data_IF_792629313903
#
_entry.id   IF_792629313903
#
_cell.length_a   1.000
_cell.length_b   1.000
_cell.length_c   1.000
_cell.angle_alpha   90.00
_cell.angle_beta   90.00
_cell.angle_gamma   90.00
#
_symmetry.space_group_name_H-M   'P 1'
#
loop_
_entity.id
_entity.type
_entity.pdbx_description
1 polymer ?
#
# COMPACT_ATOMS: atom_id res chain seq x y z
N UNK A 1 -18.01 7.71 16.65
CA UNK A 1 -17.02 8.08 17.59
C UNK A 1 -15.87 6.43 17.42
N UNK A 2 -16.13 5.70 16.97
CA UNK A 2 -14.81 4.21 16.72
C UNK A 2 -13.90 4.39 15.84
N UNK A 3 -13.50 5.63 15.12
CA UNK A 3 -12.61 5.55 13.81
C UNK A 3 -11.46 6.73 13.65
N UNK A 4 -11.62 7.55 15.14
CA UNK A 4 -10.55 8.44 15.44
C UNK A 4 -9.60 8.31 16.20
N UNK A 5 -8.26 7.28 15.13
CA UNK A 5 -7.13 7.57 15.53
C UNK A 5 -6.87 8.61 15.80
N UNK A 6 -6.48 9.50 16.69
CA UNK A 6 -6.47 10.89 17.03
C UNK A 6 -4.75 11.21 16.37
N UNK A 7 -4.02 10.46 15.90
CA UNK A 7 -2.81 10.53 15.59
C UNK A 7 -2.35 9.49 14.21
N UNK A 8 -2.01 9.94 13.14
CA UNK A 8 -1.19 9.16 11.94
C UNK A 8 -1.41 10.01 10.88
N UNK A 9 0.43 9.61 10.40
CA UNK A 9 0.34 10.52 8.62
C UNK A 9 -0.60 9.66 7.46
N UNK A 10 -0.75 10.96 6.76
CA UNK A 10 -1.56 10.71 5.29
C UNK A 10 -0.51 11.33 4.27
N UNK A 11 -0.30 10.69 3.31
CA UNK A 11 0.37 10.82 2.43
C UNK A 11 -0.51 11.73 1.48
N UNK A 12 -0.03 11.73 -0.13
CA UNK A 12 -0.87 11.59 -1.22
C UNK A 12 -2.08 10.66 -1.32
N UNK A 13 -2.98 10.84 -1.55
CA UNK A 13 -4.64 10.27 -1.69
C UNK A 13 -4.81 9.79 -3.37
N UNK A 14 -5.40 8.68 -3.35
CA UNK A 14 -5.95 8.60 -4.65
C UNK A 14 -7.26 8.50 -4.57
N UNK A 15 -7.64 9.13 -5.91
CA UNK A 15 -9.22 9.11 -6.68
C UNK A 15 -9.56 7.79 -7.02
N UNK A 16 -11.13 7.27 -6.57
CA UNK A 16 -11.66 6.42 -6.79
C UNK A 16 -12.63 6.87 -7.24
N UNK A 17 -13.35 5.76 -8.08
CA UNK A 17 -14.85 5.86 -8.28
C UNK A 17 -16.01 6.21 -6.95
N UNK A 18 -16.59 6.99 -7.04
CA UNK A 18 -18.10 7.15 -6.66
C UNK A 18 -18.85 5.69 -6.13
N UNK A 19 -18.15 5.36 -4.55
CA UNK A 19 -19.10 4.52 -4.03
C UNK A 19 -19.91 4.80 -3.12
N UNK A 20 -20.28 5.52 -3.23
CA UNK A 20 -21.70 6.22 -2.07
C UNK A 20 -22.47 6.42 -2.73
N UNK A 21 -22.58 6.39 -4.23
CA UNK A 21 -23.50 7.20 -5.36
C UNK A 21 -24.30 8.46 -5.04
N UNK A 22 -23.23 9.48 -4.83
CA UNK A 22 -23.65 11.24 -3.98
C UNK A 22 -22.46 11.68 -5.20
N UNK A 23 -22.96 11.47 -7.09
CA UNK A 23 -22.46 11.62 -7.63
C UNK A 23 -21.01 12.70 -8.02
N UNK A 24 -20.19 12.16 -6.64
CA UNK A 24 -18.72 13.03 -6.67
C UNK A 24 -17.66 11.50 -6.25
N UNK A 25 -16.52 11.49 -7.10
CA UNK A 25 -15.52 10.65 -7.20
C UNK A 25 -15.24 10.41 -5.51
N UNK A 26 -14.90 9.41 -5.38
CA UNK A 26 -14.29 9.41 -3.73
C UNK A 26 -12.60 8.96 -3.60
N UNK A 27 -12.05 9.36 -2.51
CA UNK A 27 -10.91 9.11 -2.27
C UNK A 27 -10.48 7.73 -1.37
N UNK A 28 -9.48 6.91 -1.60
CA UNK A 28 -9.00 5.75 -0.44
C UNK A 28 -7.17 6.48 -0.34
N UNK A 29 -6.88 6.10 0.64
CA UNK A 29 -5.97 6.32 0.90
C UNK A 29 -5.49 5.25 2.71
N UNK A 30 -4.00 5.41 2.83
CA UNK A 30 -3.50 4.73 3.85
C UNK A 30 -3.26 5.22 5.22
N UNK A 31 -3.54 5.42 6.11
CA UNK A 31 -2.97 6.26 7.58
C UNK A 31 -1.82 5.25 8.00
N UNK A 32 -0.98 5.73 7.93
CA UNK A 32 0.33 5.16 8.67
C UNK A 32 0.63 4.82 10.27
N UNK A 33 1.38 4.46 10.76
CA UNK A 33 1.69 4.33 11.82
C UNK A 33 1.29 5.70 12.93
N UNK A 34 0.64 5.70 14.16
CA UNK A 34 1.41 6.68 15.41
C UNK A 34 2.61 7.05 15.62
N UNK A 35 2.52 8.20 15.01
CA UNK A 35 4.47 8.98 15.22
C UNK A 35 4.72 8.87 16.97
N UNK A 36 3.71 9.64 17.29
CA UNK A 36 3.92 9.60 19.08
C UNK A 36 3.71 7.81 19.47
N UNK A 37 3.51 7.23 19.00
CA UNK A 37 4.25 5.97 19.85
C UNK A 37 5.62 5.23 19.46
N UNK A 38 6.30 6.14 20.56
CA UNK A 38 7.57 5.98 20.21
C UNK A 38 7.80 4.83 21.69
N UNK A 39 7.11 3.89 21.94
CA UNK A 39 8.06 3.10 23.40
C UNK A 39 7.56 1.86 22.93
N UNK A 40 8.52 0.89 23.36
CA UNK A 40 8.87 -0.42 23.82
C UNK A 40 7.65 -0.88 24.57
N UNK A 41 6.87 -0.29 24.96
CA UNK A 41 5.41 -0.80 25.71
C UNK A 41 4.51 -0.39 25.31
N UNK A 42 3.76 0.08 24.35
CA UNK A 42 2.73 0.15 23.72
C UNK A 42 1.94 -0.27 22.77
N UNK A 43 1.28 -1.22 22.35
CA UNK A 43 0.17 -1.82 21.55
C UNK A 43 0.28 -1.06 20.40
N UNK A 44 1.67 -0.80 19.20
CA UNK A 44 1.10 0.45 18.14
C UNK A 44 -0.46 -0.09 17.25
N UNK A 45 -0.68 0.70 16.81
CA UNK A 45 -2.38 0.53 16.30
C UNK A 45 -2.45 0.28 15.09
N UNK A 46 -2.86 -0.93 14.15
CA UNK A 46 -2.52 -1.16 12.93
C UNK A 46 -2.66 0.20 11.97
N UNK A 47 -1.91 -0.02 11.03
CA UNK A 47 -2.08 0.92 9.64
C UNK A 47 -3.86 0.51 9.01
N UNK A 48 -4.28 1.61 8.59
CA UNK A 48 -5.83 1.29 7.85
C UNK A 48 -5.78 1.46 6.98
N UNK A 49 -6.87 1.09 5.62
CA UNK A 49 -7.00 1.91 4.77
C UNK A 49 -8.34 2.54 5.20
N UNK A 50 -8.16 3.88 4.48
CA UNK A 50 -9.89 4.59 5.17
C UNK A 50 -9.99 4.86 2.95
N UNK A 51 -11.33 4.97 3.20
CA UNK A 51 -12.02 5.24 2.30
C UNK A 51 -12.90 6.88 2.84
N UNK A 52 -12.89 7.89 2.09
CA UNK A 52 -13.08 8.98 2.10
C UNK A 52 -14.59 9.53 0.99
N UNK A 53 -15.54 9.96 1.67
CA UNK A 53 -16.50 10.72 0.36
C UNK A 53 -15.60 11.81 0.00
N UNK A 54 -15.38 11.86 -1.23
CA UNK A 54 -15.07 12.69 -1.80
C UNK A 54 -15.89 14.17 -1.85
N UNK A 55 -17.23 14.24 -2.02
CA UNK A 55 -17.83 15.01 -1.20
C UNK A 55 -18.11 15.98 -0.26
N UNK A 56 -17.95 15.09 0.98
CA UNK A 56 -18.17 15.66 2.68
C UNK A 56 -17.22 15.17 3.30
N UNK A 57 -15.88 14.81 3.06
CA UNK A 57 -14.61 14.11 3.67
C UNK A 57 -14.88 13.10 4.74
N UNK A 58 -16.29 12.99 4.69
CA UNK A 58 -16.62 11.99 5.67
C UNK A 58 -16.10 10.46 5.38
N UNK A 59 -15.48 9.75 6.48
CA UNK A 59 -14.85 8.42 6.33
C UNK A 59 -16.42 7.32 6.23
N UNK A 60 -16.14 6.87 4.50
CA UNK A 60 -16.67 5.95 4.04
C UNK A 60 -16.64 4.39 5.02
N UNK A 61 -15.40 3.78 4.74
CA UNK A 61 -14.96 2.50 5.28
C UNK A 61 -13.20 3.06 6.03
N UNK A 62 -13.14 2.33 6.54
CA UNK A 62 -11.73 2.18 7.40
C UNK A 62 -11.30 0.35 7.13
N UNK A 63 -10.37 -0.37 6.58
CA UNK A 63 -10.16 -1.43 6.73
C UNK A 63 -8.53 -1.39 7.32
N UNK A 64 -8.65 -2.66 8.75
CA UNK A 64 -7.10 -2.90 8.88
C UNK A 64 -6.36 -3.66 8.10
N UNK A 65 -5.06 -3.18 8.29
CA UNK A 65 -3.75 -3.79 7.37
C UNK A 65 -3.81 -5.02 7.83
N UNK A 66 -3.36 -6.22 7.26
CA UNK A 66 -3.47 -7.06 8.31
C UNK A 66 -1.77 -7.24 8.78
N UNK A 67 -1.57 -8.02 9.86
CA UNK A 67 -0.14 -8.01 10.29
C UNK A 67 -0.34 -7.35 11.21
N UNK A 68 -0.57 -6.33 11.54
CA UNK A 68 -0.84 -4.92 12.22
C UNK A 68 0.45 -4.25 11.62
N UNK A 69 0.94 -4.66 11.03
CA UNK A 69 2.14 -3.87 10.09
C UNK A 69 1.68 -2.16 9.48
N UNK A 70 2.81 -1.24 9.69
CA UNK A 70 2.94 0.31 9.21
C UNK A 70 2.98 0.36 7.76
N UNK A 71 2.12 1.21 7.05
CA UNK A 71 2.49 1.82 5.66
C UNK A 71 3.55 2.63 5.85
N UNK A 72 4.29 3.00 5.12
CA UNK A 72 4.68 4.53 5.01
C UNK A 72 4.99 5.19 3.87
N UNK A 73 3.91 5.23 3.00
CA UNK A 73 3.65 5.29 1.47
C UNK A 73 2.77 5.28 0.92
N UNK A 74 1.66 6.33 0.72
CA UNK A 74 0.41 5.90 -0.31
C UNK A 74 0.57 4.93 -1.26
N UNK A 75 -0.59 4.33 -0.73
CA UNK A 75 -1.41 3.10 -1.74
C UNK A 75 -1.21 3.66 -3.39
N UNK A 76 -0.58 3.17 -3.99
CA UNK A 76 -0.88 3.30 -5.55
C UNK A 76 -2.17 2.59 -6.30
N UNK A 77 -2.31 2.97 -7.29
CA UNK A 77 -3.58 2.34 -8.07
C UNK A 77 -2.93 2.36 -9.51
N UNK A 78 -3.38 0.66 -9.93
CA UNK A 78 -2.93 0.26 -11.23
C UNK A 78 -3.89 0.00 -11.74
N UNK A 79 -3.81 -0.46 -13.57
CA UNK A 79 -5.18 -0.88 -14.38
C UNK A 79 -4.41 -2.26 -14.47
N UNK A 80 -5.17 -3.48 -14.45
CA UNK A 80 -4.85 -4.77 -15.48
C UNK A 80 -5.91 -4.53 -16.59
N UNK A 81 -5.86 -5.50 -16.97
CA UNK A 81 -6.83 -6.26 -18.42
C UNK A 81 -8.07 -6.32 -17.47
N UNK A 82 -8.34 -6.83 -16.56
CA UNK A 82 -9.38 -6.94 -15.98
C UNK A 82 -10.23 -6.41 -14.53
N UNK A 83 -9.22 -5.58 -14.38
CA UNK A 83 -9.33 -4.74 -12.60
C UNK A 83 -8.73 -3.69 -12.56
N UNK A 84 -8.80 -3.09 -11.35
CA UNK A 84 -8.51 -1.81 -10.67
C UNK A 84 -7.36 -2.55 -9.77
N UNK A 85 -6.24 -2.78 -9.50
CA UNK A 85 -5.10 -3.26 -8.25
C UNK A 85 -4.85 -2.06 -7.24
N UNK A 86 -5.22 -2.26 -6.00
CA UNK A 86 -3.99 -1.05 -5.50
C UNK A 86 -2.98 -1.75 -4.71
N UNK A 87 -1.46 -1.15 -4.77
CA UNK A 87 -0.50 -1.72 -4.30
C UNK A 87 -0.15 -0.80 -2.59
N UNK A 88 0.18 -1.49 -2.14
CA UNK A 88 1.16 -0.51 -0.73
C UNK A 88 2.26 -1.66 -0.19
N UNK A 89 2.78 -1.12 0.49
CA UNK A 89 3.90 -1.54 1.38
C UNK A 89 3.43 -1.58 2.79
N UNK A 90 4.67 -2.41 3.61
CA UNK A 90 4.82 -2.14 5.44
C UNK A 90 6.00 -2.68 5.72
N UNK A 91 6.16 -2.16 7.15
CA UNK A 91 7.79 -2.54 7.40
C UNK A 91 8.05 -1.06 7.70
N UNK A 92 9.52 -1.08 8.41
CA UNK A 92 10.44 -0.20 8.32
C UNK A 92 11.89 -0.20 7.99
N UNK A 93 12.28 1.18 8.50
CA UNK A 93 13.65 0.67 8.47
C UNK A 93 14.41 -0.57 9.46
N UNK A 94 13.74 -0.62 10.65
CA UNK A 94 14.38 -1.52 11.51
C UNK A 94 12.99 -2.89 11.68
N UNK A 95 12.11 -2.94 11.04
CA UNK A 95 11.41 -3.88 11.03
C UNK A 95 11.25 -4.68 9.52
N UNK A 96 11.27 -5.50 9.21
CA UNK A 96 11.03 -6.24 8.55
C UNK A 96 9.50 -6.19 7.77
N UNK A 97 9.11 -6.26 6.73
CA UNK A 97 7.35 -5.85 6.35
C UNK A 97 7.14 -6.66 4.73
N UNK A 98 6.45 -6.32 3.76
CA UNK A 98 6.04 -7.00 2.80
C UNK A 98 5.37 -5.89 1.22
N UNK A 99 5.69 -6.38 0.60
CA UNK A 99 4.81 -5.46 -0.62
C UNK A 99 3.73 -6.13 -1.38
N UNK A 100 1.90 -5.81 -0.53
CA UNK A 100 1.13 -6.25 -0.76
C UNK A 100 0.73 -5.60 -2.32
N UNK A 101 -0.74 -6.46 -3.14
CA UNK A 101 -1.31 -5.83 -4.20
C UNK A 101 -2.72 -6.55 -3.60
N UNK A 102 -3.93 -5.90 -3.47
CA UNK A 102 -5.10 -6.55 -3.69
C UNK A 102 -5.97 -5.67 -5.05
N UNK A 103 -6.90 -6.61 -5.36
CA UNK A 103 -8.20 -5.89 -6.00
C UNK A 103 -8.96 -4.74 -5.56
N UNK A 104 -8.91 -3.65 -6.12
CA UNK A 104 -9.34 -2.68 -5.56
C UNK A 104 -11.01 -2.98 -5.06
N UNK A 105 -11.69 -3.55 -5.58
CA UNK A 105 -13.07 -4.43 -5.24
C UNK A 105 -13.24 -5.38 -4.24
N UNK A 106 -12.46 -5.99 -4.56
CA UNK A 106 -12.72 -6.92 -3.06
C UNK A 106 -12.32 -5.92 -1.85
N UNK A 107 -11.23 -5.35 -1.88
CA UNK A 107 -11.09 -4.21 -0.88
C UNK A 107 -12.50 -3.56 -0.29
N UNK A 108 -12.90 -3.13 -1.36
CA UNK A 108 -14.34 -2.25 -1.03
C UNK A 108 -15.12 -3.26 -0.51
N UNK A 109 -15.40 -4.67 -0.89
CA UNK A 109 -16.34 -5.35 -0.22
C UNK A 109 -15.64 -6.11 1.42
N UNK A 110 -14.90 -5.44 1.86
CA UNK A 110 -13.81 -6.39 2.78
C UNK A 110 -13.34 -7.50 2.69
N UNK A 111 -12.95 -8.23 1.54
CA UNK A 111 -12.77 -9.11 1.16
C UNK A 111 -11.13 -9.48 0.96
N UNK A 112 -10.78 -9.90 2.26
CA UNK A 112 -8.85 -9.92 2.03
C UNK A 112 -8.86 -11.05 1.54
N UNK A 113 -9.14 -11.93 1.14
CA UNK A 113 -9.04 -13.34 0.42
C UNK A 113 -8.24 -13.39 -0.94
N UNK A 114 -7.89 -12.30 -1.42
CA UNK A 114 -7.59 -11.84 -2.55
C UNK A 114 -6.25 -11.20 -2.03
N UNK A 115 -5.97 -10.74 -1.14
CA UNK A 115 -4.80 -10.18 -0.92
C UNK A 115 -3.63 -10.73 -1.15
N UNK A 116 -2.63 -10.18 -2.09
CA UNK A 116 -1.16 -10.99 -2.71
C UNK A 116 -0.30 -10.59 -1.63
N UNK A 117 1.34 -11.26 -0.80
CA UNK A 117 2.16 -11.16 -0.31
C UNK A 117 3.17 -11.01 -1.81
N UNK A 118 3.39 -9.89 -2.51
CA UNK A 118 4.29 -9.86 -3.32
C UNK A 118 6.08 -10.87 -2.96
N UNK A 119 6.24 -9.09 -2.13
CA UNK A 119 7.84 -9.50 -2.10
C UNK A 119 7.42 -9.17 -0.68
N UNK A 120 8.48 -10.08 0.55
CA UNK A 120 8.71 -9.80 1.64
C UNK A 120 10.26 -9.31 1.97
N UNK A 121 10.21 -8.79 3.16
CA UNK A 121 11.52 -8.40 3.57
C UNK A 121 11.67 -8.89 4.91
N UNK A 122 12.46 -9.48 5.05
CA UNK A 122 12.72 -9.88 6.35
C UNK A 122 13.27 -9.23 7.46
N UNK A 123 14.39 -7.99 7.00
CA UNK A 123 14.83 -7.06 8.17
C UNK A 123 14.58 -5.46 7.81
N UNK A 124 14.11 -4.98 6.82
CA UNK A 124 13.74 -3.93 6.02
C UNK A 124 12.61 -4.07 5.44
N UNK A 125 11.27 -3.11 5.75
CA UNK A 125 10.20 -2.97 5.15
C UNK A 125 10.37 -2.54 3.57
N UNK A 126 9.05 -2.01 3.01
CA UNK A 126 9.26 -1.41 1.89
C UNK A 126 8.07 -0.33 2.67
N UNK A 127 9.49 1.27 2.18
CA UNK A 127 8.68 2.81 2.38
C UNK A 127 8.89 3.43 1.50
N UNK A 128 9.31 3.06 0.29
CA UNK A 128 9.24 3.91 -1.03
C UNK A 128 7.92 2.95 -2.17
N UNK A 129 7.08 4.09 -2.25
CA UNK A 129 6.51 3.52 -3.56
C UNK A 129 7.03 2.67 -4.44
N UNK A 130 6.39 2.32 -5.25
CA UNK A 130 6.92 1.37 -6.80
C UNK A 130 6.78 2.06 -7.39
N UNK A 131 7.64 2.43 -8.58
CA UNK A 131 7.66 3.38 -10.00
C UNK A 131 6.36 2.30 -10.86
N UNK A 132 5.66 2.58 -12.25
CA UNK A 132 4.91 2.12 -12.40
C UNK A 132 5.62 2.22 -13.81
N UNK A 133 6.23 1.42 -14.56
CA UNK A 133 6.38 1.30 -15.74
C UNK A 133 5.93 -0.08 -16.49
N UNK A 134 5.39 -0.54 -18.22
CA UNK A 134 5.77 -1.22 -18.47
C UNK A 134 6.58 -2.16 -19.46
N UNK A 135 7.83 -2.77 -18.69
CA UNK A 135 8.88 -2.87 -18.89
C UNK A 135 9.35 -4.28 -19.86
N UNK A 136 7.88 -5.27 -19.57
CA UNK A 136 7.37 -6.33 -20.33
C UNK A 136 6.99 -6.39 -21.92
N UNK A 137 6.09 -5.02 -22.13
CA UNK A 137 5.67 -4.63 -22.82
C UNK A 137 3.85 -5.84 -23.38
N UNK A 138 3.22 -5.80 -22.71
CA UNK A 138 2.59 -6.95 -22.44
C UNK A 138 0.88 -6.14 -22.09
N UNK A 139 1.26 -4.63 -22.06
CA UNK A 139 0.26 -3.58 -22.52
C UNK A 139 -0.39 -3.21 -20.53
N UNK A 140 -0.05 -3.42 -19.86
CA UNK A 140 0.11 -3.44 -18.00
C UNK A 140 1.22 -2.64 -17.34
N UNK A 141 0.82 -1.55 -16.60
CA UNK A 141 2.20 -1.35 -16.11
C UNK A 141 2.73 -2.38 -14.96
N UNK A 142 3.80 -2.67 -15.02
CA UNK A 142 4.79 -3.17 -14.00
C UNK A 142 5.19 -2.81 -13.24
N UNK A 143 5.28 -2.90 -11.75
CA UNK A 143 6.17 -2.10 -10.71
C UNK A 143 7.60 -2.87 -10.28
N UNK A 144 8.08 -1.66 -10.16
CA UNK A 144 9.62 -1.29 -9.68
C UNK A 144 9.92 -0.77 -8.43
N UNK A 145 10.17 -1.58 -7.50
CA UNK A 145 10.18 -1.36 -6.08
C UNK A 145 11.72 -1.28 -5.81
N UNK A 146 12.20 -0.51 -5.31
CA UNK A 146 13.24 -0.14 -4.31
C UNK A 146 13.02 -0.35 -3.50
N UNK A 147 13.60 -1.54 -2.40
CA UNK A 147 13.34 -1.77 -1.09
C UNK A 147 14.56 -1.22 -0.36
N UNK A 148 14.53 -1.16 0.89
CA UNK A 148 15.26 -0.99 2.22
C UNK A 148 16.65 -1.73 1.89
N UNK A 149 15.83 -3.27 1.87
CA UNK A 149 16.85 -4.42 1.61
C UNK A 149 17.79 -4.74 1.00
N UNK A 150 18.41 -3.36 0.06
CA UNK A 150 19.31 -3.46 -0.87
C UNK A 150 19.03 -4.01 -1.80
N UNK A 151 17.94 -4.43 -2.36
CA UNK A 151 17.00 -4.69 -3.22
C UNK A 151 15.96 -4.17 -4.53
N UNK A 152 16.32 -4.49 -5.30
CA UNK A 152 15.36 -3.51 -6.81
C UNK A 152 14.34 -4.91 -7.30
N UNK A 153 13.56 -4.85 -7.34
CA UNK A 153 12.36 -5.95 -7.70
C UNK A 153 11.75 -5.26 -8.92
N UNK A 154 11.96 -5.94 -10.05
CA UNK A 154 10.26 -5.61 -10.83
C UNK A 154 9.90 -6.66 -10.82
N UNK A 155 7.89 -6.45 -10.62
CA UNK A 155 7.39 -7.39 -10.43
C UNK A 155 5.87 -7.33 -11.70
N UNK A 156 6.31 -7.86 -12.58
CA UNK A 156 4.79 -8.07 -13.24
C UNK A 156 3.67 -7.68 -13.34
N UNK A 157 2.78 -6.27 -13.53
CA UNK A 157 2.01 -6.12 -12.99
C UNK A 157 0.35 -6.82 -12.88
N UNK A 158 0.18 -7.62 -14.13
CA UNK A 158 -0.89 -8.38 -14.63
C UNK A 158 -0.94 -9.90 -13.60
N UNK A 159 0.65 -10.79 -13.58
CA UNK A 159 0.49 -12.34 -13.25
C UNK A 159 1.49 -12.07 -11.95
N UNK A 160 1.67 -10.64 -11.26
CA UNK A 160 2.39 -10.84 -9.88
C UNK A 160 3.84 -11.68 -9.90
N UNK A 161 4.11 -11.72 -10.97
CA UNK A 161 5.26 -12.58 -10.47
C UNK A 161 7.02 -11.82 -11.08
N UNK A 162 7.64 -11.94 -10.10
CA UNK A 162 9.23 -11.19 -10.70
C UNK A 162 9.52 -11.26 -12.12
N UNK A 163 9.91 -10.36 -12.93
CA UNK A 163 10.31 -10.01 -13.60
C UNK A 163 12.11 -10.32 -13.55
N UNK A 164 12.85 -9.95 -12.60
CA UNK A 164 13.88 -9.73 -12.66
C UNK A 164 13.52 -9.31 -11.14
N UNK A 165 15.20 -9.23 -10.31
CA UNK A 165 15.53 -8.90 -9.07
C UNK A 165 17.22 -8.20 -8.85
N UNK A 166 17.79 -7.45 -8.52
CA UNK A 166 18.97 -6.82 -8.96
C UNK A 166 19.43 -6.38 -7.12
N UNK A 167 20.36 -6.83 -6.52
CA UNK A 167 20.72 -6.65 -5.26
C UNK A 167 22.15 -5.88 -5.06
N UNK A 168 21.95 -5.01 -4.67
CA UNK A 168 22.85 -3.61 -4.14
C UNK A 168 23.32 -3.77 -2.66
N UNK A 169 24.62 -4.02 -2.95
CA UNK A 169 25.29 -4.31 -1.59
C UNK A 169 25.57 -3.14 -0.87
N UNK A 170 25.48 -2.64 0.31
CA UNK A 170 25.77 -1.83 0.73
C UNK A 170 25.10 -0.44 0.40
N UNK A 171 24.32 -0.20 -0.07
CA UNK A 171 23.28 0.95 -0.64
C UNK A 171 21.28 0.30 0.23
N UNK A 172 21.38 1.87 0.57
CA UNK A 172 19.82 2.36 0.97
C UNK A 172 18.86 2.94 0.11
N UNK A 173 17.66 2.74 -0.13
CA UNK A 173 16.91 3.74 -0.70
C UNK A 173 16.09 4.47 -0.37
N UNK A 174 16.21 6.28 -0.34
CA UNK A 174 15.39 6.79 0.31
C UNK A 174 14.61 7.63 -0.91
N UNK A 175 12.90 8.13 -0.44
CA UNK A 175 12.28 8.42 -1.66
C UNK A 175 12.11 9.61 -0.69
#
# INVERSE_FOLDING_TARGET
>A
EKFRNKHGTLYMPQIIDDINNDQVADVVQIQGGDFHVISYNKTRQPSKILFFCGKTGNILKAIAIPRNEESNFSPILYSTKEELRMVYGTGSENQGGHLYVIPLLDLLNEDLSKLKEVVKGSRKGFINPPILADINKDGVVDLICAGLNQNVVAINGETLKIIWSYKMTGAETYS
#
